data_IF_722705740116
#
_entry.id   IF_722705740116
#
_cell.length_a   1.000
_cell.length_b   1.000
_cell.length_c   1.000
_cell.angle_alpha   90.00
_cell.angle_beta   90.00
_cell.angle_gamma   90.00
#
_symmetry.space_group_name_H-M   'P 1'
#
loop_
_entity.id
_entity.type
_entity.pdbx_description
1 polymer ?
#
# COMPACT_ATOMS: atom_id res chain seq x y z
N UNK A 1 28.89 25.88 -48.07
CA UNK A 1 27.30 25.49 -47.39
C UNK A 1 26.94 24.01 -46.69
N UNK A 2 26.11 24.20 -46.04
CA UNK A 2 25.51 23.69 -45.05
C UNK A 2 25.51 21.80 -45.15
N UNK A 3 25.49 21.07 -44.34
CA UNK A 3 24.04 20.76 -42.99
C UNK A 3 25.10 19.86 -42.17
N UNK A 4 25.45 19.75 -40.77
CA UNK A 4 24.94 19.06 -39.98
C UNK A 4 25.11 17.46 -39.98
N UNK A 5 25.88 17.05 -38.83
CA UNK A 5 25.53 15.66 -38.37
C UNK A 5 24.19 15.28 -37.59
N UNK A 6 24.03 14.18 -37.79
CA UNK A 6 22.73 13.28 -36.33
C UNK A 6 23.59 12.14 -36.19
N UNK A 7 23.98 11.76 -34.89
CA UNK A 7 23.27 12.00 -33.53
C UNK A 7 22.57 10.86 -32.87
N UNK A 8 23.01 9.42 -32.97
CA UNK A 8 22.10 9.18 -31.52
C UNK A 8 21.49 9.54 -31.00
N UNK A 9 19.85 9.43 -31.16
CA UNK A 9 19.18 9.71 -30.36
C UNK A 9 18.97 9.36 -29.23
N UNK A 10 19.18 9.33 -28.33
CA UNK A 10 18.96 8.96 -26.74
C UNK A 10 17.80 8.85 -26.66
N UNK A 11 17.09 7.73 -26.56
CA UNK A 11 16.07 7.46 -25.98
C UNK A 11 15.83 8.19 -24.79
N UNK A 12 14.23 9.26 -24.77
CA UNK A 12 14.03 10.14 -24.34
C UNK A 12 13.37 9.32 -22.89
N UNK A 13 14.19 9.44 -21.44
CA UNK A 13 13.82 8.65 -20.06
C UNK A 13 11.81 10.07 -20.21
N UNK A 14 11.70 9.39 -20.20
CA UNK A 14 10.03 9.67 -20.24
C UNK A 14 10.18 10.59 -18.44
N UNK A 15 9.39 11.64 -18.62
CA UNK A 15 9.32 12.65 -17.13
C UNK A 15 8.43 11.83 -16.24
N UNK A 16 9.06 11.37 -15.05
CA UNK A 16 8.76 10.44 -14.02
C UNK A 16 6.85 11.33 -13.44
N UNK A 17 6.47 10.61 -13.63
CA UNK A 17 4.82 10.29 -13.33
C UNK A 17 4.81 10.44 -11.84
N UNK A 18 5.79 10.65 -11.02
CA UNK A 18 5.74 10.36 -9.59
C UNK A 18 4.65 11.55 -8.88
N UNK A 19 3.92 11.99 -9.78
CA UNK A 19 2.60 12.83 -9.03
C UNK A 19 1.51 12.37 -9.30
N UNK A 20 1.31 11.77 -9.72
CA UNK A 20 0.23 11.07 -10.76
C UNK A 20 -0.57 9.64 -9.62
N UNK A 21 0.51 8.88 -9.16
CA UNK A 21 0.10 7.83 -8.02
C UNK A 21 -0.05 8.00 -6.75
N UNK A 22 0.68 9.03 -6.32
CA UNK A 22 0.03 9.57 -4.75
C UNK A 22 -0.80 9.89 -5.02
N UNK A 23 -1.64 11.23 -5.86
CA UNK A 23 -2.29 12.05 -5.65
C UNK A 23 -3.84 11.07 -6.18
N UNK A 24 -3.61 9.68 -6.95
CA UNK A 24 -4.29 8.66 -7.35
C UNK A 24 -5.22 7.83 -5.66
N UNK A 25 -4.14 7.31 -5.09
CA UNK A 25 -4.19 7.14 -3.72
C UNK A 25 -4.89 7.88 -2.95
N UNK A 26 -4.72 9.51 -2.42
CA UNK A 26 -5.25 10.41 -1.99
C UNK A 26 -6.95 10.20 -2.34
N UNK A 27 -6.92 10.25 -3.51
CA UNK A 27 -8.14 10.29 -4.20
C UNK A 27 -9.32 9.13 -3.91
N UNK A 28 -7.86 8.09 -4.31
CA UNK A 28 -9.30 6.75 -3.68
C UNK A 28 -9.60 6.99 -1.45
N UNK A 29 -8.03 7.55 -1.21
CA UNK A 29 -9.13 7.91 0.12
C UNK A 29 -9.94 8.41 1.24
N UNK A 30 -10.43 9.76 -0.27
CA UNK A 30 -10.84 10.90 0.20
C UNK A 30 -12.37 10.00 -0.33
N UNK A 31 -12.33 8.78 -0.72
CA UNK A 31 -13.59 8.46 -1.26
C UNK A 31 -14.16 7.36 -0.45
N UNK A 32 -13.51 6.93 0.04
CA UNK A 32 -13.65 5.58 1.69
C UNK A 32 -14.46 6.12 2.82
N UNK A 33 -15.47 5.46 2.97
CA UNK A 33 -16.41 5.81 3.83
C UNK A 33 -15.24 5.87 5.38
N UNK A 34 -15.30 7.15 5.97
CA UNK A 34 -14.46 7.13 7.51
C UNK A 34 -14.94 6.32 8.90
N UNK A 35 -14.11 5.95 9.55
CA UNK A 35 -14.70 5.77 11.19
C UNK A 35 -13.44 6.46 11.72
N UNK A 36 -13.98 6.53 12.95
CA UNK A 36 -13.27 7.69 14.47
C UNK A 36 -12.05 6.66 14.43
N UNK A 37 -10.83 6.65 14.82
CA UNK A 37 -9.95 5.73 14.77
C UNK A 37 -9.50 5.31 15.81
N UNK A 38 -10.40 6.10 17.23
CA UNK A 38 -10.51 5.73 18.56
C UNK A 38 -11.04 4.30 18.69
N UNK A 39 -12.24 4.24 17.86
CA UNK A 39 -13.10 2.92 17.71
C UNK A 39 -12.04 1.69 17.10
N UNK A 40 -11.10 2.37 16.53
CA UNK A 40 -10.03 1.07 15.51
C UNK A 40 -9.17 0.92 16.87
N UNK A 41 -8.71 1.60 17.49
CA UNK A 41 -7.37 1.63 18.56
C UNK A 41 -8.02 0.20 19.30
N UNK A 42 -9.49 0.97 19.94
CA UNK A 42 -10.34 0.35 20.97
C UNK A 42 -10.43 -1.23 20.34
N UNK A 43 -10.86 -1.33 19.60
CA UNK A 43 -11.29 -2.62 18.85
C UNK A 43 -9.61 -3.49 19.06
N UNK A 44 -8.90 -2.77 18.04
CA UNK A 44 -7.69 -3.64 18.21
C UNK A 44 -6.66 -3.72 19.10
N UNK A 45 -6.94 -2.87 20.71
CA UNK A 45 -7.04 -3.50 21.72
C UNK A 45 -7.32 -4.25 22.34
N UNK A 46 -8.80 -4.37 22.17
CA UNK A 46 -9.50 -5.66 22.81
C UNK A 46 -9.14 -6.99 22.13
N UNK A 47 -9.26 -6.93 20.64
CA UNK A 47 -8.73 -8.41 19.96
C UNK A 47 -7.05 -8.69 20.35
N UNK A 48 -5.95 -7.85 20.84
CA UNK A 48 -4.84 -8.29 21.32
C UNK A 48 -4.97 -8.38 22.70
N UNK A 49 -5.83 -8.03 24.07
CA UNK A 49 -6.26 -8.28 24.80
C UNK A 49 -6.90 -10.02 24.90
N UNK A 50 -7.58 -10.31 23.97
CA UNK A 50 -8.61 -11.65 23.46
C UNK A 50 -7.02 -12.51 23.37
N UNK A 51 -6.29 -12.44 22.32
CA UNK A 51 -5.00 -13.78 22.39
C UNK A 51 -3.92 -13.66 23.43
N UNK A 52 -4.00 -12.38 24.19
CA UNK A 52 -3.02 -12.75 25.26
C UNK A 52 -4.36 -13.74 26.48
N UNK A 53 -5.09 -13.68 26.40
CA UNK A 53 -6.02 -14.52 27.11
C UNK A 53 -5.99 -15.86 26.50
N UNK A 54 -6.32 -16.82 25.25
CA UNK A 54 -6.14 -17.32 24.54
C UNK A 54 -4.95 -17.83 24.30
N UNK A 55 -4.06 -17.27 24.73
CA UNK A 55 -2.68 -17.97 24.74
C UNK A 55 -2.17 -17.79 26.17
N UNK A 56 -2.36 -17.75 26.85
CA UNK A 56 -2.16 -17.63 28.36
C UNK A 56 -0.71 -16.59 28.40
N UNK A 57 -0.75 -15.72 27.57
CA UNK A 57 0.21 -14.68 27.61
C UNK A 57 1.68 -15.29 26.85
N UNK A 58 1.50 -16.18 26.34
CA UNK A 58 2.68 -16.85 25.17
C UNK A 58 2.88 -15.56 24.19
N UNK A 59 3.77 -14.45 24.03
CA UNK A 59 4.00 -13.41 23.43
C UNK A 59 4.51 -13.74 22.04
N UNK A 60 4.65 -15.26 21.79
CA UNK A 60 5.58 -15.70 20.35
C UNK A 60 4.31 -16.03 19.59
N UNK A 61 3.13 -16.78 20.19
CA UNK A 61 1.88 -17.16 19.74
C UNK A 61 0.92 -16.33 19.23
N UNK A 62 0.87 -15.13 20.24
CA UNK A 62 0.16 -13.97 20.09
C UNK A 62 0.67 -12.91 19.04
N UNK A 63 1.97 -12.97 18.48
CA UNK A 63 2.70 -12.08 17.83
C UNK A 63 2.37 -12.91 16.11
N UNK A 64 2.77 -14.29 16.12
CA UNK A 64 2.30 -15.47 15.34
C UNK A 64 0.76 -14.75 14.47
N UNK A 65 -0.37 -15.20 15.42
CA UNK A 65 -1.54 -14.47 15.08
C UNK A 65 -1.62 -12.99 14.69
N UNK A 66 -1.18 -12.43 15.41
CA UNK A 66 -1.32 -11.23 15.17
C UNK A 66 -0.88 -11.13 13.21
N UNK A 67 0.39 -11.25 13.52
CA UNK A 67 0.76 -11.25 11.46
C UNK A 67 0.20 -11.81 10.84
N UNK A 68 -0.39 -12.87 11.07
CA UNK A 68 -1.49 -13.87 10.05
C UNK A 68 -2.72 -13.35 9.92
N UNK A 69 -3.19 -12.59 11.08
CA UNK A 69 -4.90 -11.80 10.78
C UNK A 69 -4.29 -10.30 10.05
N UNK A 70 -3.04 -10.08 10.30
CA UNK A 70 -2.55 -8.62 9.41
C UNK A 70 -2.41 -9.13 8.02
N UNK A 71 -2.11 -9.99 7.95
CA UNK A 71 -1.43 -10.25 6.22
C UNK A 71 -2.52 -10.96 5.40
N UNK A 72 -3.52 -11.64 6.24
CA UNK A 72 -4.90 -11.93 6.09
C UNK A 72 -5.87 -10.56 5.55
N UNK A 73 -5.98 -9.68 6.33
CA UNK A 73 -6.47 -8.59 6.40
C UNK A 73 -5.85 -7.30 5.19
N UNK A 74 -4.65 -7.59 5.24
CA UNK A 74 -3.51 -6.49 4.28
C UNK A 74 -3.98 -7.60 2.95
N UNK A 75 -3.48 -8.32 2.67
CA UNK A 75 -4.33 -8.92 1.03
C UNK A 75 -5.48 -8.66 0.82
N UNK A 76 -6.63 -8.47 1.46
CA UNK A 76 -8.27 -8.03 1.25
C UNK A 76 -8.37 -6.06 0.75
N UNK A 77 -7.36 -5.81 1.52
CA UNK A 77 -7.38 -4.27 1.57
C UNK A 77 -6.46 -4.10 0.12
N UNK A 78 -5.39 -4.53 -0.07
CA UNK A 78 -4.32 -4.59 -1.51
C UNK A 78 -5.72 -4.33 -2.57
N UNK A 79 -6.20 -5.79 -2.68
CA UNK A 79 -6.69 -5.92 -4.04
C UNK A 79 -7.93 -4.92 -3.84
N UNK A 80 -8.83 -4.06 -2.59
CA UNK A 80 -9.41 -2.95 -2.93
C UNK A 80 -9.00 -1.65 -3.36
N UNK A 81 -7.57 -2.34 -2.86
CA UNK A 81 -7.24 -0.59 -3.19
C UNK A 81 -6.42 -0.17 -4.76
N UNK A 82 -6.04 -1.80 -5.50
CA UNK A 82 -5.65 -1.83 -6.66
C UNK A 82 -6.94 -1.60 -7.34
N UNK A 83 -8.72 -2.17 -7.02
CA UNK A 83 -9.69 -2.17 -7.28
C UNK A 83 -10.01 -0.60 -8.13
N UNK A 84 -10.04 0.19 -6.74
CA UNK A 84 -10.40 1.61 -6.53
C UNK A 84 -9.69 2.67 -7.45
N UNK A 85 -8.26 2.43 -6.83
CA UNK A 85 -7.10 3.35 -7.50
C UNK A 85 -7.16 3.46 -8.92
N UNK A 86 -7.35 2.21 -9.56
CA UNK A 86 -7.09 2.00 -11.14
C UNK A 86 -5.54 1.69 -11.50
N UNK A 87 -4.95 1.50 -9.78
CA UNK A 87 -3.19 1.51 -11.01
C UNK A 87 -2.89 0.73 -11.67
N UNK A 88 -1.83 1.01 -12.45
CA UNK A 88 -1.25 -0.49 -13.19
C UNK A 88 -1.10 -1.08 -12.32
N UNK A 89 -0.86 -2.75 -12.46
CA UNK A 89 0.34 -3.58 -11.72
C UNK A 89 1.48 -3.06 -12.14
N UNK A 90 1.84 -2.90 -10.55
CA UNK A 90 4.03 -2.77 -10.30
C UNK A 90 4.56 -4.00 -10.92
N UNK A 91 5.54 -3.05 -11.47
CA UNK A 91 6.33 -4.49 -12.46
C UNK A 91 7.80 -4.61 -11.68
N UNK A 92 8.39 -3.58 -10.70
CA UNK A 92 9.44 -4.15 -9.56
C UNK A 92 8.36 -3.54 -8.28
N UNK A 93 9.64 -4.00 -7.23
CA UNK A 93 9.60 -3.55 -6.12
C UNK A 93 9.42 -1.95 -5.54
N UNK A 94 10.21 -1.28 -6.41
CA UNK A 94 10.70 0.22 -6.26
C UNK A 94 9.15 0.56 -6.14
N UNK A 95 8.03 0.43 -7.87
CA UNK A 95 6.56 0.72 -7.93
C UNK A 95 5.96 0.87 -6.90
N UNK A 96 6.15 -0.71 -6.83
CA UNK A 96 5.55 -1.07 -5.36
C UNK A 96 5.32 -0.21 -4.43
N UNK A 97 6.59 0.43 -3.98
CA UNK A 97 6.85 1.44 -2.91
C UNK A 97 6.74 2.57 -3.40
N UNK A 98 6.35 3.06 -4.50
CA UNK A 98 6.13 4.65 -4.74
C UNK A 98 4.49 4.51 -4.70
N UNK A 99 3.68 3.47 -5.03
CA UNK A 99 2.08 3.47 -5.01
C UNK A 99 1.55 3.26 -3.61
N UNK A 100 2.23 2.53 -3.20
CA UNK A 100 1.76 2.09 -0.95
C UNK A 100 2.51 3.43 -0.70
#
# INVERSE_FOLDING_TARGET
>A
MLRTGGGHTAGASTPSSSSSNAARGEACFQRMEKCNAEVLALLYGATVRQLLVDYDGNFDKVNGELYRMGTDIGARLLDEFLIKSRVPPCQDFRDACEVM
#
